data_IF_917641614875
#
_entry.id   IF_917641614875
#
_cell.length_a   1.000
_cell.length_b   1.000
_cell.length_c   1.000
_cell.angle_alpha   90.00
_cell.angle_beta   90.00
_cell.angle_gamma   90.00
#
_symmetry.space_group_name_H-M   'P 1'
#
loop_
_entity.id
_entity.type
_entity.pdbx_description
1 polymer ?
#
# COMPACT_ATOMS: atom_id res chain seq x y z
N UNK A 1 26.31 20.51 -12.25
CA UNK A 1 25.79 21.35 -10.53
C UNK A 1 25.50 20.23 -9.94
N UNK A 2 26.21 19.73 -8.82
CA UNK A 2 25.81 18.87 -7.74
C UNK A 2 24.37 19.31 -6.60
N UNK A 3 23.37 18.91 -7.19
CA UNK A 3 22.23 19.24 -6.21
C UNK A 3 22.65 18.88 -4.49
N UNK A 4 22.16 20.05 -3.84
CA UNK A 4 22.39 19.76 -2.03
C UNK A 4 21.63 18.47 -1.94
N UNK A 5 22.80 17.80 -1.28
CA UNK A 5 22.41 16.84 -0.59
C UNK A 5 21.19 17.05 0.28
N UNK A 6 20.12 16.55 0.06
CA UNK A 6 18.78 16.73 1.19
C UNK A 6 18.63 14.95 1.39
N UNK A 7 17.69 15.03 2.42
CA UNK A 7 16.93 13.89 3.09
C UNK A 7 16.15 13.26 2.33
N UNK A 8 15.29 14.24 1.63
CA UNK A 8 14.35 13.46 0.51
C UNK A 8 15.05 12.82 -1.18
N UNK A 9 16.27 13.83 -0.79
CA UNK A 9 17.17 13.13 -2.55
C UNK A 9 17.76 11.45 -1.73
N UNK A 10 17.37 11.22 -0.30
CA UNK A 10 18.88 10.42 0.03
C UNK A 10 17.84 9.44 0.19
N UNK A 11 16.28 9.21 0.57
CA UNK A 11 14.90 8.19 0.49
C UNK A 11 14.56 8.10 -0.65
N UNK A 12 14.36 9.01 -2.08
CA UNK A 12 14.17 8.93 -2.89
C UNK A 12 15.13 7.68 -3.87
N UNK A 13 16.68 8.15 -3.38
CA UNK A 13 17.24 7.24 -4.16
C UNK A 13 17.74 5.82 -3.14
N UNK A 14 17.10 5.90 -2.11
CA UNK A 14 17.07 4.49 -1.23
C UNK A 14 15.87 3.62 -1.99
N UNK A 15 14.54 4.40 -1.76
CA UNK A 15 13.87 3.78 -2.88
C UNK A 15 13.80 2.73 -3.87
N UNK A 16 14.56 3.90 -5.23
CA UNK A 16 14.91 3.25 -5.81
C UNK A 16 15.96 2.21 -6.02
N UNK A 17 16.68 1.94 -4.98
CA UNK A 17 17.43 0.65 -4.65
C UNK A 17 16.18 -0.67 -4.23
N UNK A 18 15.94 -0.36 -3.28
CA UNK A 18 14.75 -0.81 -2.72
C UNK A 18 13.92 -1.44 -3.72
N UNK A 19 13.68 -1.09 -4.51
CA UNK A 19 12.35 -1.21 -5.46
C UNK A 19 12.87 -2.27 -6.84
N UNK A 20 14.47 -1.77 -6.81
CA UNK A 20 15.64 -2.80 -8.31
C UNK A 20 16.02 -4.12 -7.77
N UNK A 21 16.32 -3.81 -6.64
CA UNK A 21 17.68 -4.72 -5.58
C UNK A 21 16.90 -5.21 -4.35
N UNK A 22 16.14 -5.22 -3.79
CA UNK A 22 15.37 -5.15 -2.61
C UNK A 22 15.81 -4.65 -1.25
N UNK A 23 15.07 -4.31 -0.05
CA UNK A 23 15.08 -3.67 0.79
C UNK A 23 16.94 -4.10 1.55
N UNK A 24 17.35 -5.20 1.46
CA UNK A 24 18.59 -5.71 2.12
C UNK A 24 19.60 -5.05 1.04
N UNK A 25 19.54 -4.70 0.27
CA UNK A 25 20.43 -3.97 -0.81
C UNK A 25 20.71 -2.41 -0.38
N UNK A 26 19.69 -1.73 0.64
CA UNK A 26 19.57 -0.09 0.83
C UNK A 26 20.07 -0.53 2.11
N UNK A 27 22.04 0.27 1.70
CA UNK A 27 22.53 0.49 2.91
C UNK A 27 23.40 1.52 2.65
N UNK A 28 23.93 2.16 3.66
CA UNK A 28 24.36 3.42 3.60
C UNK A 28 25.94 3.82 3.02
N UNK A 29 26.72 2.52 3.00
CA UNK A 29 27.24 2.66 2.14
C UNK A 29 27.24 2.54 0.58
N UNK A 30 25.93 1.79 -0.30
CA UNK A 30 25.85 1.89 -1.07
C UNK A 30 25.30 3.48 -1.69
N UNK A 31 24.29 3.67 -1.00
CA UNK A 31 23.68 5.27 -0.89
C UNK A 31 24.91 6.30 -0.91
N UNK A 32 25.77 6.09 -0.24
CA UNK A 32 26.90 7.48 -0.70
C UNK A 32 27.58 6.88 -2.04
N UNK A 33 27.92 6.06 -2.36
CA UNK A 33 28.44 5.12 -3.61
C UNK A 33 27.77 5.92 -4.70
N UNK A 34 26.35 6.08 -5.01
CA UNK A 34 25.36 5.86 -6.08
C UNK A 34 25.40 7.61 -6.04
N UNK A 35 25.36 8.21 -4.69
CA UNK A 35 25.17 9.61 -4.72
C UNK A 35 26.28 10.28 -4.68
N UNK A 36 27.33 9.44 -5.04
CA UNK A 36 28.85 10.18 -5.09
C UNK A 36 29.20 11.56 -4.05
N UNK A 37 28.59 10.64 -2.69
CA UNK A 37 29.40 11.20 -1.46
C UNK A 37 29.88 10.53 -0.44
N UNK A 38 30.59 11.39 0.27
CA UNK A 38 30.88 10.21 1.69
C UNK A 38 30.13 9.96 2.51
N UNK A 39 29.93 8.69 3.05
CA UNK A 39 29.03 7.61 3.93
C UNK A 39 28.45 8.74 5.78
N UNK A 40 30.15 9.46 5.61
CA UNK A 40 29.98 10.50 6.88
C UNK A 40 28.50 11.52 6.81
N UNK A 41 28.05 12.52 5.29
CA UNK A 41 27.41 12.74 5.14
C UNK A 41 26.10 12.87 5.15
N UNK A 42 26.12 11.08 4.89
CA UNK A 42 24.65 10.49 4.88
C UNK A 42 24.00 10.16 6.39
N UNK A 43 25.34 10.19 6.84
CA UNK A 43 24.74 10.49 8.55
C UNK A 43 24.66 11.44 9.38
N UNK A 44 24.71 12.39 8.27
CA UNK A 44 24.41 13.68 9.08
C UNK A 44 22.95 13.74 9.02
N UNK A 45 22.26 13.22 7.99
CA UNK A 45 20.70 12.97 7.63
C UNK A 45 20.11 11.29 8.65
N UNK A 46 20.72 10.38 8.46
CA UNK A 46 20.06 9.13 9.12
C UNK A 46 21.13 8.87 9.46
N UNK A 47 21.13 8.62 10.93
CA UNK A 47 22.10 7.58 12.03
C UNK A 47 22.33 6.29 11.92
N UNK A 48 21.31 5.71 11.26
CA UNK A 48 21.03 4.50 10.74
C UNK A 48 20.18 3.68 9.61
N UNK A 49 20.24 2.29 9.93
CA UNK A 49 19.27 1.62 8.79
C UNK A 49 17.83 1.87 8.92
N UNK A 50 17.38 2.41 10.09
CA UNK A 50 15.93 2.23 11.23
C UNK A 50 15.52 3.76 10.31
N UNK A 51 16.42 5.20 11.02
CA UNK A 51 16.18 6.49 10.51
C UNK A 51 15.67 6.27 9.10
N UNK A 52 16.54 5.92 8.00
CA UNK A 52 16.87 5.78 6.89
C UNK A 52 15.16 5.20 6.40
N UNK A 53 14.70 4.14 6.84
CA UNK A 53 13.68 3.22 6.82
C UNK A 53 12.31 4.26 6.79
N UNK A 54 12.51 5.27 8.16
CA UNK A 54 11.71 5.75 8.63
C UNK A 54 11.46 6.93 7.56
N UNK A 55 12.51 7.62 6.93
CA UNK A 55 12.47 8.31 5.86
C UNK A 55 12.39 8.03 4.84
N UNK A 56 12.31 6.65 4.27
CA UNK A 56 11.60 5.97 2.85
C UNK A 56 10.36 6.39 3.70
N UNK A 57 9.51 5.62 4.02
CA UNK A 57 7.81 5.96 4.65
C UNK A 57 7.67 6.75 4.35
N UNK A 58 8.49 8.22 5.24
CA UNK A 58 7.72 9.27 5.32
C UNK A 58 7.66 10.09 4.17
N UNK A 59 8.77 9.71 2.68
CA UNK A 59 8.56 10.04 1.71
C UNK A 59 7.37 9.58 0.86
N UNK A 60 7.44 8.13 0.85
CA UNK A 60 6.49 7.38 0.36
C UNK A 60 5.01 7.37 0.98
N UNK A 61 4.39 7.94 1.60
CA UNK A 61 3.28 8.87 2.37
C UNK A 61 3.10 9.80 2.03
N UNK A 62 4.25 10.56 1.98
CA UNK A 62 4.26 12.30 1.79
C UNK A 62 3.45 12.58 0.41
N UNK A 63 3.55 11.24 -0.52
CA UNK A 63 2.97 11.80 -1.83
C UNK A 63 1.60 12.07 -1.99
N UNK A 64 0.74 11.30 -1.20
CA UNK A 64 -0.72 11.45 -0.65
C UNK A 64 -1.04 11.96 0.82
N UNK A 65 -0.17 12.46 1.46
CA UNK A 65 -0.54 12.94 2.82
C UNK A 65 -1.87 14.22 2.45
N UNK A 66 -2.47 14.38 3.62
CA UNK A 66 -3.73 15.15 3.68
C UNK A 66 -3.39 16.77 3.65
N UNK A 67 -4.65 17.44 2.78
CA UNK A 67 -4.28 18.49 2.69
C UNK A 67 -4.73 19.39 3.33
N UNK A 68 -4.58 20.56 3.83
CA UNK A 68 -5.03 21.18 4.92
C UNK A 68 -6.43 21.50 4.32
N UNK A 69 -7.72 21.96 5.25
CA UNK A 69 -8.97 22.48 5.03
C UNK A 69 -9.81 22.03 3.46
N UNK A 70 -9.89 20.61 3.64
CA UNK A 70 -10.21 19.64 2.69
C UNK A 70 -12.27 19.65 2.89
N UNK A 71 -12.90 20.10 2.22
CA UNK A 71 -14.36 20.32 2.46
C UNK A 71 -15.42 19.06 1.48
N UNK A 72 -14.24 18.77 0.97
CA UNK A 72 -14.80 17.30 0.22
C UNK A 72 -16.05 16.64 1.36
N UNK A 73 -16.71 15.73 0.51
CA UNK A 73 -17.50 14.74 1.60
C UNK A 73 -16.55 14.03 2.04
N UNK A 74 -16.84 13.17 3.33
CA UNK A 74 -15.25 12.67 3.99
C UNK A 74 -15.78 11.30 3.18
N UNK A 75 -16.55 10.57 2.43
CA UNK A 75 -16.58 9.87 1.19
C UNK A 75 -15.27 10.04 0.71
N UNK A 76 -15.16 10.66 0.07
CA UNK A 76 -14.56 11.30 -0.86
C UNK A 76 -12.62 11.36 -0.29
N UNK A 77 -12.98 11.57 0.71
CA UNK A 77 -11.68 11.73 1.36
C UNK A 77 -10.77 10.64 1.66
N UNK A 78 -11.78 9.51 2.15
CA UNK A 78 -11.40 8.30 2.33
C UNK A 78 -10.96 7.39 1.48
N UNK A 79 -11.83 7.53 0.36
CA UNK A 79 -11.31 7.30 -1.09
C UNK A 79 -9.62 7.52 -1.48
N UNK A 80 -9.83 8.87 -1.41
CA UNK A 80 -8.55 9.24 -2.09
C UNK A 80 -7.29 8.99 -1.34
N UNK A 81 -7.42 8.52 0.31
CA UNK A 81 -6.69 7.65 1.00
C UNK A 81 -6.26 6.65 0.83
N UNK A 82 -6.89 5.51 0.55
CA UNK A 82 -7.06 4.23 -0.04
C UNK A 82 -6.68 3.89 -1.55
N UNK A 83 -6.80 5.08 -1.82
CA UNK A 83 -6.31 4.68 -3.58
C UNK A 83 -4.83 5.37 -3.70
N UNK A 84 -4.50 6.80 -2.91
CA UNK A 84 -3.48 6.67 -2.70
C UNK A 84 -2.44 5.83 -1.84
N UNK A 85 -2.95 5.31 -1.00
CA UNK A 85 -1.83 4.23 -0.61
C UNK A 85 -1.35 3.34 -1.37
N UNK A 86 -2.45 2.66 -2.13
CA UNK A 86 -2.95 1.33 -3.07
C UNK A 86 -1.47 2.26 -4.37
N UNK A 87 -1.63 2.89 -4.87
CA UNK A 87 -0.91 3.56 -5.69
C UNK A 87 0.48 3.71 -5.17
N UNK A 88 1.06 3.89 -4.18
CA UNK A 88 2.09 3.92 -3.48
C UNK A 88 2.35 2.82 -3.28
N UNK A 89 1.80 2.04 -2.65
CA UNK A 89 2.66 0.17 -3.01
C UNK A 89 2.62 -0.60 -3.81
N UNK A 90 1.95 0.33 -4.85
CA UNK A 90 2.40 -0.38 -6.46
C UNK A 90 2.99 0.48 -7.60
N UNK A 91 3.75 1.74 -7.22
CA UNK A 91 4.66 2.23 -7.42
C UNK A 91 6.11 2.08 -7.62
N UNK A 92 6.08 1.22 -5.70
CA UNK A 92 7.32 0.88 -4.99
C UNK A 92 7.24 -0.51 -4.71
N UNK A 93 7.71 -1.44 -5.24
CA UNK A 93 8.46 -2.55 -5.03
C UNK A 93 8.31 -3.08 -3.80
N UNK A 94 9.17 -2.15 -3.14
CA UNK A 94 9.48 -2.33 -1.83
C UNK A 94 9.06 -1.95 -0.74
N UNK A 95 7.70 -1.15 -1.40
CA UNK A 95 7.00 0.03 -0.33
C UNK A 95 6.35 -0.70 1.25
N UNK A 96 5.69 -2.24 0.87
CA UNK A 96 5.50 -2.92 1.53
C UNK A 96 6.38 -3.32 2.47
N UNK A 97 7.64 -3.65 2.13
CA UNK A 97 8.76 -4.22 3.14
C UNK A 97 9.19 -2.95 3.92
N UNK A 98 8.88 -2.21 3.54
CA UNK A 98 9.27 -0.33 4.39
C UNK A 98 8.95 -0.36 5.31
N UNK A 99 6.86 -0.23 5.09
CA UNK A 99 6.05 -0.19 6.04
C UNK A 99 6.05 -1.17 7.30
N UNK A 100 6.83 -2.31 6.94
CA UNK A 100 6.50 -3.45 7.83
C UNK A 100 7.51 -3.84 8.66
N UNK A 101 8.65 -2.73 8.14
CA UNK A 101 10.02 -2.80 9.45
C UNK A 101 9.83 -1.58 9.94
N UNK A 102 8.63 -0.40 10.09
CA UNK A 102 8.88 0.55 10.94
C UNK A 102 7.86 1.19 11.89
N UNK A 103 8.17 1.17 13.31
CA UNK A 103 7.05 1.98 13.75
C UNK A 103 6.13 2.98 12.94
N UNK A 104 4.90 3.11 13.00
CA UNK A 104 4.37 4.11 12.12
C UNK A 104 4.45 5.52 13.11
N UNK A 105 4.27 5.63 14.47
CA UNK A 105 4.37 6.26 15.36
C UNK A 105 6.00 7.84 14.83
N UNK A 106 6.50 6.98 14.32
CA UNK A 106 7.73 7.74 13.85
C UNK A 106 7.59 8.53 12.50
N UNK A 107 6.82 7.92 11.91
CA UNK A 107 6.17 8.77 10.52
C UNK A 107 5.74 9.40 10.71
N UNK A 108 5.75 10.97 10.59
CA UNK A 108 5.09 12.17 10.66
C UNK A 108 3.61 12.15 9.61
N UNK A 109 4.05 11.72 8.43
CA UNK A 109 3.03 11.60 7.43
C UNK A 109 2.41 10.48 7.59
N UNK A 110 2.96 9.39 7.70
CA UNK A 110 1.62 8.66 8.41
C UNK A 110 0.92 9.23 9.44
N UNK A 111 1.34 9.38 10.56
CA UNK A 111 0.43 10.11 11.81
C UNK A 111 -0.76 10.91 11.02
N UNK A 112 0.20 11.99 10.19
CA UNK A 112 -0.84 12.84 9.91
C UNK A 112 -2.04 12.30 8.89
N UNK A 113 -1.95 10.84 7.96
CA UNK A 113 -2.94 10.36 7.13
C UNK A 113 -3.54 9.53 8.14
N UNK A 114 -2.92 9.05 9.25
CA UNK A 114 -3.87 8.14 9.93
C UNK A 114 -4.93 9.07 11.02
N UNK A 115 -4.84 9.73 11.60
CA UNK A 115 -5.26 11.14 12.22
C UNK A 115 -6.69 11.61 10.97
N UNK A 116 -6.05 11.71 9.69
CA UNK A 116 -7.04 11.97 9.46
C UNK A 116 -8.21 10.84 9.06
N UNK A 117 -7.85 9.71 8.85
CA UNK A 117 -8.88 8.70 8.40
C UNK A 117 -9.86 8.69 9.82
N UNK A 118 -9.09 8.25 11.14
CA UNK A 118 -9.70 8.54 12.42
C UNK A 118 -10.61 9.66 12.57
N UNK A 119 -10.42 10.95 12.07
CA UNK A 119 -11.46 11.88 11.86
C UNK A 119 -12.24 12.13 11.44
N UNK A 120 -12.06 11.14 9.90
CA UNK A 120 -13.11 11.09 8.38
C UNK A 120 -13.95 10.28 9.33
N UNK A 121 -13.53 9.11 10.16
CA UNK A 121 -15.12 8.10 10.59
C UNK A 121 -15.43 8.89 11.70
N UNK A 122 -15.02 9.68 12.68
CA UNK A 122 -15.64 10.49 13.64
C UNK A 122 -16.66 11.23 13.08
N UNK A 123 -16.52 11.70 12.12
CA UNK A 123 -17.49 12.73 11.53
C UNK A 123 -18.49 12.12 10.38
N UNK A 124 -18.30 10.54 10.65
CA UNK A 124 -18.88 9.72 9.67
C UNK A 124 -20.02 9.23 10.74
N UNK A 125 -20.18 9.74 12.15
CA UNK A 125 -20.80 9.01 13.16
C UNK A 125 -20.42 7.90 13.84
N UNK A 126 -19.14 7.79 13.49
CA UNK A 126 -18.43 6.37 14.22
C UNK A 126 -18.09 6.44 15.21
N UNK A 127 -18.44 5.79 16.28
CA UNK A 127 -17.87 5.38 17.42
C UNK A 127 -16.44 5.54 17.69
N UNK A 128 -15.82 5.33 18.99
CA UNK A 128 -14.22 5.64 19.26
C UNK A 128 -13.47 4.64 18.73
N UNK A 129 -14.21 3.51 19.22
CA UNK A 129 -13.67 1.85 18.49
C UNK A 129 -13.91 1.60 16.96
N UNK A 130 -15.15 2.08 16.70
CA UNK A 130 -15.61 1.59 15.15
C UNK A 130 -14.27 2.42 14.48
N UNK A 131 -13.95 3.74 14.77
CA UNK A 131 -12.88 4.61 14.13
C UNK A 131 -11.47 3.85 13.85
N UNK A 132 -11.28 2.99 14.95
CA UNK A 132 -10.33 2.44 15.13
C UNK A 132 -10.32 1.50 14.19
N UNK A 133 -11.39 0.91 14.24
CA UNK A 133 -11.41 -0.56 13.23
C UNK A 133 -10.94 -0.08 12.07
N UNK A 134 -12.09 0.97 11.38
CA UNK A 134 -12.20 1.61 10.54
C UNK A 134 -10.92 1.69 9.86
N UNK A 135 -10.11 1.91 9.94
CA UNK A 135 -8.46 2.74 9.85
C UNK A 135 -7.49 1.89 10.30
N UNK A 136 -7.77 0.64 10.66
CA UNK A 136 -7.26 -0.54 10.79
C UNK A 136 -7.77 -1.40 9.45
N UNK A 137 -8.73 -1.66 9.28
CA UNK A 137 -9.50 -2.61 7.54
C UNK A 137 -9.00 -1.58 6.44
N UNK A 138 -9.12 -0.63 6.31
CA UNK A 138 -8.64 0.45 5.39
C UNK A 138 -7.32 0.06 4.88
N UNK A 139 -6.49 0.15 5.99
CA UNK A 139 -4.98 -0.34 5.84
C UNK A 139 -4.83 -1.78 5.34
N UNK A 140 -5.27 -2.62 5.89
CA UNK A 140 -5.31 -3.61 5.08
C UNK A 140 -6.00 -3.96 3.99
N UNK A 141 -7.22 -3.26 3.77
CA UNK A 141 -7.48 -3.35 2.18
C UNK A 141 -6.65 -3.24 1.51
N UNK A 142 -6.16 -2.09 1.61
CA UNK A 142 -5.35 -1.56 0.38
C UNK A 142 -4.36 -1.86 0.17
N UNK A 143 -3.34 -2.68 1.45
CA UNK A 143 -2.62 -3.75 1.00
C UNK A 143 -2.73 -5.00 0.49
N UNK A 144 -3.89 -5.47 0.62
CA UNK A 144 -4.80 -6.98 0.00
C UNK A 144 -5.02 -6.47 -1.08
N UNK A 145 -5.79 -4.64 -1.33
CA UNK A 145 -5.46 -4.41 -2.90
C UNK A 145 -4.48 -4.55 -3.60
N UNK A 146 -3.42 -3.65 -3.41
CA UNK A 146 -2.27 -3.59 -3.80
C UNK A 146 -1.72 -4.90 -4.20
N UNK A 147 -1.09 -5.91 -3.41
CA UNK A 147 -0.62 -6.95 -3.47
C UNK A 147 -1.17 -8.70 -4.94
N UNK A 148 -3.04 -7.84 -4.83
CA UNK A 148 -3.65 -8.89 -5.45
C UNK A 148 -3.00 -8.81 -7.20
N UNK A 149 -2.13 -8.05 -7.34
CA UNK A 149 -2.08 -8.34 -9.40
C UNK A 149 -0.64 -9.31 -9.08
N UNK A 150 -0.05 -8.88 -7.89
CA UNK A 150 1.48 -9.85 -7.83
C UNK A 150 1.95 -10.94 -8.22
N UNK A 151 0.27 -11.69 -7.19
CA UNK A 151 0.36 -13.03 -7.28
C UNK A 151 0.01 -14.39 -8.42
N UNK A 152 -0.25 -13.39 -9.40
CA UNK A 152 -0.83 -14.26 -10.86
C UNK A 152 0.52 -13.93 -11.59
N UNK A 153 1.22 -12.92 -11.47
CA UNK A 153 2.67 -12.84 -12.28
C UNK A 153 3.37 -13.77 -12.55
N UNK A 154 3.54 -14.88 -11.10
CA UNK A 154 5.06 -15.56 -10.69
C UNK A 154 4.25 -17.01 -10.84
N UNK A 155 3.46 -17.67 -11.33
CA UNK A 155 2.88 -18.57 -11.52
C UNK A 155 3.11 -19.16 -13.63
N UNK A 156 3.49 -20.46 -13.36
CA UNK A 156 3.65 -21.19 -14.80
C UNK A 156 2.30 -21.40 -15.08
N UNK A 157 1.87 -20.67 -16.39
CA UNK A 157 0.87 -20.46 -17.51
C UNK A 157 0.54 -22.31 -17.25
N UNK A 158 1.25 -23.21 -17.15
CA UNK A 158 1.09 -24.71 -17.50
C UNK A 158 0.35 -24.88 -16.38
N UNK A 159 1.12 -24.47 -14.96
CA UNK A 159 0.08 -25.01 -13.76
C UNK A 159 -1.21 -24.47 -13.56
N UNK A 160 -1.31 -22.94 -14.35
CA UNK A 160 -2.91 -22.70 -13.89
C UNK A 160 -3.73 -23.23 -14.79
N UNK A 161 -3.07 -23.59 -16.30
CA UNK A 161 -4.45 -24.19 -16.66
C UNK A 161 -4.94 -25.56 -16.53
N UNK A 162 -3.80 -26.33 -15.39
CA UNK A 162 -4.20 -27.69 -15.13
C UNK A 162 -4.93 -27.36 -13.55
N UNK A 163 -4.51 -26.38 -13.09
CA UNK A 163 -5.74 -26.14 -11.98
C UNK A 163 -7.01 -25.51 -12.54
N UNK A 164 -7.36 -24.99 -13.66
CA UNK A 164 -8.74 -24.49 -13.94
C UNK A 164 -9.07 -25.68 -14.44
N UNK A 165 -8.40 -26.42 -15.19
CA UNK A 165 -9.04 -27.73 -15.91
C UNK A 165 -9.46 -28.99 -14.59
N UNK A 166 -8.84 -28.79 -13.38
CA UNK A 166 -8.92 -30.03 -11.98
C UNK A 166 -10.80 -29.07 -11.41
N UNK A 167 -10.62 -27.66 -11.79
CA UNK A 167 -12.01 -26.95 -10.92
C UNK A 167 -12.96 -27.12 -12.18
N UNK A 168 -12.84 -27.37 -13.14
CA UNK A 168 -13.67 -27.55 -14.28
C UNK A 168 -14.15 -29.07 -14.88
N UNK A 169 -13.03 -29.70 -13.81
CA UNK A 169 -14.06 -31.04 -13.77
C UNK A 169 -14.35 -31.99 -12.63
N UNK A 170 -14.52 -31.20 -11.52
CA UNK A 170 -15.21 -31.30 -10.36
C UNK A 170 -16.90 -31.56 -10.94
N UNK A 171 -17.77 -32.50 -10.06
CA UNK A 171 -18.75 -32.55 -10.41
C UNK A 171 -19.60 -31.32 -10.51
N UNK A 172 -20.43 -31.04 -11.36
CA UNK A 172 -21.33 -29.35 -11.47
C UNK A 172 -22.35 -29.57 -10.45
N UNK A 173 -23.35 -30.69 -10.14
CA UNK A 173 -23.86 -30.39 -9.39
C UNK A 173 -24.11 -30.34 -8.29
N UNK A 174 -22.41 -30.58 -7.55
CA UNK A 174 -21.77 -30.24 -6.20
C UNK A 174 -21.63 -29.28 -6.28
N UNK A 175 -20.23 -28.52 -6.73
CA UNK A 175 -19.76 -27.43 -7.11
C UNK A 175 -19.62 -26.78 -8.25
N UNK A 176 -21.25 -26.24 -8.50
CA UNK A 176 -21.89 -25.34 -9.80
C UNK A 176 -20.75 -24.24 -9.44
N UNK A 177 -20.83 -23.48 -8.94
CA UNK A 177 -19.81 -21.92 -8.64
C UNK A 177 -18.68 -22.29 -9.15
N UNK A 178 -18.13 -23.30 -8.65
CA UNK A 178 -16.59 -23.70 -8.54
C UNK A 178 -16.21 -24.08 -10.10
N UNK A 179 -17.03 -25.17 -10.78
CA UNK A 179 -17.09 -25.03 -12.22
C UNK A 179 -16.95 -23.97 -13.20
N UNK A 180 -18.08 -23.04 -12.80
CA UNK A 180 -18.71 -21.84 -13.44
C UNK A 180 -17.49 -20.92 -13.23
N UNK A 181 -16.81 -20.65 -12.25
CA UNK A 181 -15.78 -19.93 -11.76
C UNK A 181 -14.42 -19.94 -12.24
N UNK A 182 -14.18 -21.28 -12.50
CA UNK A 182 -12.57 -22.15 -12.36
C UNK A 182 -11.42 -21.16 -12.69
N UNK A 183 -11.96 -20.50 -14.34
CA UNK A 183 -10.95 -19.21 -14.79
C UNK A 183 -10.17 -18.06 -13.97
N UNK A 184 -11.71 -17.23 -13.84
CA UNK A 184 -10.92 -16.01 -13.50
C UNK A 184 -11.06 -16.54 -11.64
N UNK A 185 -10.99 -17.13 -10.89
CA UNK A 185 -10.73 -17.99 -9.68
C UNK A 185 -8.75 -18.20 -9.79
N UNK A 186 -8.49 -18.89 -10.74
CA UNK A 186 -7.50 -19.08 -11.20
C UNK A 186 -6.26 -18.42 -11.83
N UNK A 187 -6.65 -17.80 -12.94
CA UNK A 187 -6.31 -17.03 -13.46
C UNK A 187 -6.26 -15.22 -13.11
N UNK A 188 -7.36 -14.93 -11.91
CA UNK A 188 -7.90 -13.65 -11.61
C UNK A 188 -8.38 -13.11 -12.44
N UNK A 189 -9.03 -11.89 -11.60
CA UNK A 189 -9.90 -11.28 -13.14
C UNK A 189 -9.49 -10.11 -13.90
N UNK A 190 -10.18 -9.54 -14.90
CA UNK A 190 -9.52 -8.24 -15.75
C UNK A 190 -8.67 -7.35 -14.70
N UNK A 191 -7.53 -6.15 -15.28
CA UNK A 191 -7.05 -5.41 -14.64
C UNK A 191 -7.91 -4.06 -14.14
N UNK A 192 -7.73 -3.96 -13.12
CA UNK A 192 -8.05 -2.45 -12.63
C UNK A 192 -9.68 -3.20 -11.77
N UNK A 193 -10.31 -3.96 -12.13
CA UNK A 193 -11.59 -4.65 -11.43
C UNK A 193 -11.41 -4.94 -10.04
N UNK A 194 -10.63 -5.56 -9.83
CA UNK A 194 -9.76 -5.85 -8.44
C UNK A 194 -9.50 -4.41 -7.71
N UNK A 195 -9.16 -3.04 -8.24
CA UNK A 195 -9.15 -2.11 -7.42
C UNK A 195 -10.45 -1.62 -7.39
N UNK A 196 -10.89 -0.99 -8.24
CA UNK A 196 -12.37 -0.39 -8.36
C UNK A 196 -13.35 -1.15 -7.50
N UNK A 197 -13.38 -2.34 -7.70
CA UNK A 197 -14.64 -3.16 -6.64
C UNK A 197 -13.92 -3.41 -5.49
N UNK A 198 -12.67 -3.72 -5.57
CA UNK A 198 -12.39 -3.65 -3.96
C UNK A 198 -12.52 -2.74 -3.12
N UNK A 199 -11.79 -1.26 -3.56
CA UNK A 199 -12.33 -0.22 -3.00
C UNK A 199 -13.36 0.36 -2.78
N UNK A 200 -14.32 -0.18 -3.66
CA UNK A 200 -16.24 -0.20 -3.93
C UNK A 200 -16.41 -0.79 -2.79
N UNK A 201 -16.29 -1.79 -2.34
CA UNK A 201 -16.66 -3.19 -1.64
C UNK A 201 -16.17 -2.27 0.44
N UNK A 202 -15.20 -1.70 0.19
CA UNK A 202 -14.73 -1.50 1.72
C UNK A 202 -15.35 -0.49 1.95
N UNK A 203 -15.67 1.00 0.41
CA UNK A 203 -16.04 1.78 0.73
C UNK A 203 -17.58 1.82 1.25
N UNK A 204 -18.01 1.37 0.35
CA UNK A 204 -19.82 1.61 0.24
C UNK A 204 -20.23 0.56 2.13
N UNK A 205 -19.38 -0.27 2.17
CA UNK A 205 -19.07 -1.07 3.63
C UNK A 205 -19.72 0.17 4.57
N UNK A 206 -18.73 1.16 4.64
CA UNK A 206 -18.19 1.97 5.41
C UNK A 206 -19.33 2.92 5.58
N UNK A 207 -19.90 3.21 4.21
CA UNK A 207 -21.36 4.39 4.33
C UNK A 207 -22.74 3.61 4.31
N UNK A 208 -22.70 1.82 4.03
CA UNK A 208 -24.00 1.33 4.77
C UNK A 208 -23.92 1.49 6.02
N UNK A 209 -23.08 1.44 7.14
CA UNK A 209 -22.77 1.47 8.42
C UNK A 209 -23.09 2.79 8.78
N UNK A 210 -22.80 4.35 8.10
CA UNK A 210 -22.80 5.23 8.55
C UNK A 210 -24.28 5.53 9.05
N UNK A 211 -24.82 5.39 7.17
CA UNK A 211 -26.47 5.35 6.98
C UNK A 211 -27.44 4.83 7.96
N UNK A 212 -26.60 3.86 8.90
CA UNK A 212 -28.09 3.01 9.84
C UNK A 212 -27.45 3.89 11.08
N UNK A 213 -27.24 4.99 11.71
CA UNK A 213 -26.82 5.33 12.51
C UNK A 213 -28.03 6.81 12.70
#
# INVERSE_FOLDING_TARGET
MMGKLTAQAIAERALEIGDSEGLDAVTIRRLATDLGVTPMALYWHYKNKEQLLVGMADHLIGGFAPKPADARPWQQQLRDLIEGLIRTLRTHACAKDVIEQIDPVEVPNFLAVWDQALGLARSAGFSIDESCLISKFLLQSAIAIADAPAHVKAVDPAKLRAKTAGLQALPAETYPYLVEMASPLVSGTEPGLYDTFGVDLVLNGIEALAARR
#
